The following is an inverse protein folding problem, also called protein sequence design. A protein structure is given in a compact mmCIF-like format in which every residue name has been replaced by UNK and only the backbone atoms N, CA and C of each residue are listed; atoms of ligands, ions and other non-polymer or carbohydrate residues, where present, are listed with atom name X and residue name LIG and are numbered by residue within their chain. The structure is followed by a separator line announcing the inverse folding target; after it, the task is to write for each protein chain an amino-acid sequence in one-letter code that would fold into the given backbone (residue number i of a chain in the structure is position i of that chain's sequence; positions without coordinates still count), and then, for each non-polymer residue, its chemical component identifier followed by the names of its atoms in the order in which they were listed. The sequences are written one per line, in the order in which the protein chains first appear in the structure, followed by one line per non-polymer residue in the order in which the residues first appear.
data_IF_368723031028
#
_entry.id   IF_368723031028
#
_cell.length_a   1.000
_cell.length_b   1.000
_cell.length_c   1.000
_cell.angle_alpha   90.00
_cell.angle_beta   90.00
_cell.angle_gamma   90.00
#
_symmetry.space_group_name_H-M   'P 1'
#
loop_
_entity.id
_entity.type
_entity.pdbx_description
1 polymer ?
#
# COMPACT_ATOMS: atom_id res chain seq x y z
N UNK A 1 63.66 -25.27 -22.41
CA UNK A 1 61.84 -24.65 -21.64
C UNK A 1 62.12 -23.32 -22.30
N UNK A 2 61.55 -23.16 -23.48
CA UNK A 2 61.10 -21.77 -24.13
C UNK A 2 59.50 -21.55 -23.38
N UNK A 3 59.93 -20.21 -22.69
CA UNK A 3 58.34 -19.53 -22.25
C UNK A 3 57.97 -18.72 -23.18
N UNK A 4 56.51 -19.15 -23.54
CA UNK A 4 55.44 -18.68 -24.53
C UNK A 4 55.22 -17.45 -24.18
N UNK A 5 55.86 -16.00 -24.50
CA UNK A 5 55.55 -14.77 -24.03
C UNK A 5 53.64 -14.59 -24.21
N UNK A 6 52.56 -14.60 -23.24
CA UNK A 6 51.42 -14.37 -23.72
C UNK A 6 51.44 -12.84 -24.24
N UNK A 7 50.88 -12.69 -25.33
CA UNK A 7 50.89 -11.41 -25.91
C UNK A 7 49.84 -10.34 -24.73
N UNK A 8 50.40 -8.77 -24.80
CA UNK A 8 50.00 -7.97 -23.64
C UNK A 8 48.50 -8.51 -23.74
N UNK A 9 47.29 -8.15 -22.67
CA UNK A 9 46.58 -8.80 -22.53
C UNK A 9 45.85 -7.29 -23.05
N UNK A 10 45.39 -6.77 -24.81
CA UNK A 10 44.67 -5.80 -24.99
C UNK A 10 43.51 -5.39 -23.72
N UNK A 11 43.39 -4.86 -22.94
CA UNK A 11 42.18 -4.20 -22.19
C UNK A 11 41.33 -3.51 -23.28
N UNK A 12 40.69 -3.91 -23.99
CA UNK A 12 39.57 -2.99 -24.81
C UNK A 12 39.33 -1.57 -23.11
N UNK A 13 39.76 -0.55 -23.84
CA UNK A 13 38.52 0.41 -23.05
C UNK A 13 37.09 0.06 -23.05
N UNK A 14 37.03 0.00 -21.68
CA UNK A 14 35.21 -0.42 -21.38
C UNK A 14 34.36 0.79 -22.58
N UNK A 15 33.93 -0.48 -23.29
CA UNK A 15 33.44 0.32 -24.73
C UNK A 15 31.81 0.74 -23.70
N UNK A 16 31.53 1.50 -23.36
CA UNK A 16 30.34 2.22 -22.67
C UNK A 16 29.30 1.67 -23.84
N UNK A 17 28.59 0.78 -23.35
CA UNK A 17 27.28 0.40 -23.96
C UNK A 17 26.75 1.35 -23.92
N UNK A 18 26.06 2.49 -25.04
CA UNK A 18 25.43 3.40 -25.11
C UNK A 18 23.95 2.70 -25.58
N UNK A 19 22.80 3.11 -24.57
CA UNK A 19 21.54 1.78 -24.56
C UNK A 19 20.96 3.46 -25.18
N UNK A 20 19.96 2.66 -26.28
CA UNK A 20 18.87 3.89 -27.16
C UNK A 20 17.78 4.82 -26.42
N UNK A 21 17.64 5.54 -26.82
CA UNK A 21 16.35 6.17 -25.74
C UNK A 21 15.22 5.29 -25.91
N UNK A 22 14.09 5.44 -25.03
CA UNK A 22 12.63 4.93 -25.04
C UNK A 22 11.89 5.15 -25.92
N UNK A 23 11.40 4.53 -27.13
CA UNK A 23 10.71 5.04 -27.71
C UNK A 23 9.23 5.46 -27.18
N UNK A 24 8.86 6.33 -28.25
CA UNK A 24 7.40 7.64 -27.89
C UNK A 24 6.36 6.86 -27.20
N UNK A 25 6.34 5.71 -27.86
CA UNK A 25 4.97 4.51 -27.04
C UNK A 25 5.69 3.64 -25.76
N UNK A 26 6.44 3.38 -26.09
CA UNK A 26 7.10 2.52 -24.65
C UNK A 26 7.08 3.61 -23.38
N UNK A 27 7.32 5.11 -23.61
CA UNK A 27 7.02 5.97 -22.19
C UNK A 27 5.79 6.41 -22.60
N UNK A 28 4.86 6.51 -22.98
CA UNK A 28 3.35 6.87 -23.08
C UNK A 28 3.21 5.36 -22.08
N UNK A 29 3.33 4.19 -22.71
CA UNK A 29 2.79 3.27 -22.03
C UNK A 29 3.59 2.74 -20.22
N UNK A 30 4.51 2.93 -20.13
CA UNK A 30 5.01 3.23 -18.90
C UNK A 30 4.24 3.95 -18.06
N UNK A 31 4.28 5.51 -18.32
CA UNK A 31 3.74 6.22 -17.63
C UNK A 31 1.90 5.56 -17.30
N UNK A 32 1.17 5.17 -18.35
CA UNK A 32 0.12 4.31 -17.95
C UNK A 32 -0.06 3.51 -17.04
N UNK A 33 1.01 2.53 -16.92
CA UNK A 33 0.99 1.53 -16.75
C UNK A 33 1.39 1.87 -15.16
N UNK A 34 2.06 2.52 -14.80
CA UNK A 34 2.18 3.37 -13.97
C UNK A 34 1.73 3.62 -13.09
N UNK A 35 0.34 4.93 -13.69
CA UNK A 35 -0.29 5.56 -12.75
C UNK A 35 -1.91 4.31 -12.61
N UNK A 36 -2.54 3.20 -13.36
CA UNK A 36 -2.85 2.34 -13.48
C UNK A 36 -2.67 1.46 -12.67
N UNK A 37 -1.73 0.62 -12.62
CA UNK A 37 -0.96 -0.39 -11.47
C UNK A 37 -0.83 0.60 -10.02
N UNK A 38 -0.09 1.29 -9.96
CA UNK A 38 -0.03 1.74 -8.48
C UNK A 38 -1.35 2.04 -8.17
N UNK A 39 -2.39 2.74 -8.65
CA UNK A 39 -3.80 2.56 -8.19
C UNK A 39 -4.23 1.36 -7.43
N UNK A 40 -4.27 0.57 -8.38
CA UNK A 40 -4.70 -0.78 -8.43
C UNK A 40 -4.24 -1.44 -6.94
N UNK A 41 -2.70 -1.33 -7.31
CA UNK A 41 -2.04 -2.02 -5.81
C UNK A 41 -2.19 -1.63 -4.79
N UNK A 42 -1.84 -0.27 -4.49
CA UNK A 42 -2.26 0.82 -3.26
C UNK A 42 -3.37 0.35 -2.88
N UNK A 43 -4.47 0.47 -3.61
CA UNK A 43 -6.07 0.30 -2.97
C UNK A 43 -6.30 -1.23 -2.62
N UNK A 44 -5.71 -2.40 -3.28
CA UNK A 44 -5.64 -4.06 -2.69
C UNK A 44 -4.50 -3.63 -1.41
N UNK A 45 -3.48 -3.25 -1.73
CA UNK A 45 -2.45 -2.97 -0.25
C UNK A 45 -3.17 -2.53 0.77
N UNK A 46 -4.36 -1.16 0.66
CA UNK A 46 -4.48 -0.39 1.73
C UNK A 46 -5.67 -1.60 2.55
N UNK A 47 -6.46 -2.51 1.24
CA UNK A 47 -7.06 -3.25 2.16
C UNK A 47 -6.84 -4.12 3.03
N UNK A 48 -5.41 -4.61 2.68
CA UNK A 48 -4.91 -5.52 3.29
C UNK A 48 -4.04 -5.36 4.74
N UNK A 49 -3.81 -3.86 4.23
CA UNK A 49 -2.87 -3.45 5.59
C UNK A 49 -4.33 -2.72 6.12
N UNK A 50 -5.03 -2.58 6.05
CA UNK A 50 -6.53 -2.69 6.93
C UNK A 50 -6.70 -3.70 7.96
N UNK A 51 -7.35 -4.87 7.18
CA UNK A 51 -7.21 -6.20 7.58
C UNK A 51 -6.49 -6.63 8.78
N UNK A 52 -5.10 -6.58 8.11
CA UNK A 52 -3.85 -6.98 9.03
C UNK A 52 -3.81 -6.14 10.26
N UNK A 53 -3.70 -4.47 10.03
CA UNK A 53 -4.57 -3.96 11.30
C UNK A 53 -4.87 -4.38 12.13
N UNK A 54 -6.12 -4.97 12.08
CA UNK A 54 -7.17 -4.79 12.75
C UNK A 54 -7.21 -6.60 13.50
N UNK A 55 -6.55 -7.14 12.54
CA UNK A 55 -5.66 -8.53 13.30
C UNK A 55 -4.69 -8.19 14.32
N UNK A 56 -4.01 -7.62 14.04
CA UNK A 56 -2.71 -7.38 14.81
C UNK A 56 -2.81 -6.95 16.42
N UNK A 57 -4.05 -6.08 15.80
CA UNK A 57 -4.92 -4.78 17.17
C UNK A 57 -5.62 -6.04 18.14
N UNK A 58 -5.92 -6.80 17.32
CA UNK A 58 -6.49 -7.75 18.20
C UNK A 58 -5.58 -8.82 18.63
N UNK A 59 -4.76 -9.24 18.35
CA UNK A 59 -3.45 -10.20 18.82
C UNK A 59 -2.81 -9.42 19.90
N UNK A 60 -2.26 -8.01 19.78
CA UNK A 60 -1.93 -7.43 20.62
C UNK A 60 -3.04 -7.13 21.86
N UNK A 61 -4.17 -6.74 21.87
CA UNK A 61 -5.27 -6.76 22.96
C UNK A 61 -5.55 -7.88 23.79
N UNK A 62 -5.33 -9.25 23.00
CA UNK A 62 -5.49 -10.50 24.15
C UNK A 62 -4.28 -10.34 24.92
N UNK A 63 -2.95 -10.41 24.17
CA UNK A 63 -1.67 -10.78 24.59
C UNK A 63 -1.83 -9.78 26.19
N UNK A 64 -2.46 -7.94 26.18
CA UNK A 64 -2.29 -7.64 27.15
C UNK A 64 -3.46 -8.00 28.28
N UNK A 65 -4.76 -8.68 27.54
CA UNK A 65 -5.19 -8.92 28.35
C UNK A 65 -4.62 -10.30 29.39
N UNK A 66 -4.13 -11.60 28.67
CA UNK A 66 -3.40 -12.49 29.18
C UNK A 66 -2.07 -11.85 30.50
N UNK A 67 -1.43 -11.03 30.23
CA UNK A 67 -0.69 -10.28 30.91
C UNK A 67 -1.22 -9.58 32.12
N UNK A 68 -2.64 -8.90 32.29
CA UNK A 68 -3.27 -8.57 33.14
C UNK A 68 -3.72 -9.36 33.98
N UNK A 69 -4.24 -10.25 33.65
CA UNK A 69 -4.72 -11.87 34.21
C UNK A 69 -3.09 -12.19 34.82
N UNK A 70 -2.42 -12.51 34.59
CA UNK A 70 -1.26 -13.23 35.05
C UNK A 70 -0.71 -12.27 36.45
N UNK A 71 -1.02 -11.00 36.39
CA UNK A 71 -0.52 -10.18 37.56
C UNK A 71 -1.27 -10.18 38.75
N UNK A 72 -1.74 -11.36 39.00
CA UNK A 72 -3.03 -11.04 40.24
C UNK A 72 -3.29 -10.40 41.10
N UNK A 73 -3.40 -9.36 40.29
CA UNK A 73 -3.62 -8.17 41.10
C UNK A 73 -5.33 -7.45 40.50
N UNK A 74 -5.63 -7.88 39.72
CA UNK A 74 -6.85 -7.36 38.99
C UNK A 74 -7.79 -8.18 39.82
N UNK A 75 -8.55 -8.02 40.74
CA UNK A 75 -9.94 -8.50 41.77
C UNK A 75 -11.11 -8.26 40.14
N UNK A 76 -10.95 -9.51 39.47
CA UNK A 76 -12.31 -10.22 39.07
C UNK A 76 -12.89 -9.07 37.80
N UNK A 77 -12.49 -7.65 37.32
CA UNK A 77 -14.04 -6.89 36.86
C UNK A 77 -13.11 -6.57 35.58
N UNK A 78 -11.87 -7.31 34.71
CA UNK A 78 -12.22 -7.51 33.25
C UNK A 78 -12.73 -8.21 33.13
N UNK A 79 -13.77 -8.24 32.07
CA UNK A 79 -14.85 -8.98 31.29
C UNK A 79 -13.36 -9.87 30.20
N UNK A 80 -13.55 -11.40 30.33
CA UNK A 80 -12.44 -12.14 29.54
C UNK A 80 -13.20 -11.59 27.92
N UNK A 81 -13.47 -10.99 27.49
CA UNK A 81 -14.44 -10.39 26.14
C UNK A 81 -13.07 -9.63 25.62
N UNK A 82 -12.88 -9.99 24.04
CA UNK A 82 -12.29 -9.20 23.22
C UNK A 82 -12.69 -8.50 22.75
N UNK A 83 -11.81 -7.56 22.15
CA UNK A 83 -12.21 -6.53 21.82
C UNK A 83 -13.09 -6.28 20.77
N UNK A 84 -13.12 -7.10 19.71
CA UNK A 84 -14.36 -7.27 19.16
C UNK A 84 -15.61 -7.85 19.47
N UNK A 85 -15.55 -8.71 20.02
CA UNK A 85 -16.66 -8.59 21.24
C UNK A 85 -17.33 -7.51 21.99
N UNK A 86 -16.79 -6.61 22.34
CA UNK A 86 -16.76 -5.45 23.35
C UNK A 86 -17.68 -4.47 22.38
N UNK A 87 -17.05 -4.32 20.87
CA UNK A 87 -16.98 -3.63 19.81
C UNK A 87 -18.53 -4.10 19.47
N UNK A 88 -19.00 -5.26 19.36
CA UNK A 88 -20.03 -5.88 18.55
C UNK A 88 -21.61 -5.72 20.15
N UNK A 89 -20.67 -5.85 20.84
CA UNK A 89 -22.06 -5.10 22.38
C UNK A 89 -22.33 -3.84 22.06
N UNK A 90 -21.33 -3.00 22.33
CA UNK A 90 -21.42 -1.77 21.96
C UNK A 90 -22.30 -1.05 20.45
N UNK A 91 -22.16 -1.94 19.33
CA UNK A 91 -23.05 -2.07 18.22
C UNK A 91 -24.51 -2.41 18.84
N UNK A 92 -24.90 -3.37 20.08
CA UNK A 92 -26.02 -4.03 19.85
C UNK A 92 -26.07 -4.96 19.04
N UNK A 93 -24.89 -5.64 19.02
CA UNK A 93 -24.92 -7.41 18.35
C UNK A 93 -24.88 -8.35 19.57
N UNK A 94 -24.89 -9.57 19.35
CA UNK A 94 -24.56 -10.68 19.97
C UNK A 94 -23.33 -10.78 19.87
N UNK A 95 -22.56 -10.73 21.21
CA UNK A 95 -20.98 -10.60 21.39
C UNK A 95 -20.63 -12.67 20.37
N UNK A 96 -21.41 -13.12 20.66
CA UNK A 96 -21.58 -14.94 20.08
C UNK A 96 -21.19 -14.94 18.72
N UNK A 97 -21.85 -14.11 17.71
CA UNK A 97 -21.18 -13.59 16.57
C UNK A 97 -20.06 -12.88 16.22
N UNK A 98 -19.36 -12.80 16.95
CA UNK A 98 -17.62 -12.42 16.61
C UNK A 98 -16.76 -13.77 15.75
N UNK A 99 -17.23 -14.38 15.39
CA UNK A 99 -16.55 -15.39 14.83
C UNK A 99 -17.25 -15.16 12.98
N UNK A 100 -17.91 -14.16 12.90
CA UNK A 100 -18.40 -13.35 11.69
C UNK A 100 -17.66 -12.56 10.85
N UNK A 101 -17.09 -11.72 11.90
CA UNK A 101 -16.35 -10.66 11.62
C UNK A 101 -15.08 -10.91 11.38
N UNK A 102 -14.86 -12.04 12.27
CA UNK A 102 -13.17 -12.46 11.70
C UNK A 102 -12.95 -13.41 10.12
N UNK A 103 -14.14 -13.81 9.87
CA UNK A 103 -14.62 -14.89 8.72
C UNK A 103 -14.73 -13.50 7.34
N UNK A 104 -14.93 -12.22 8.17
CA UNK A 104 -15.19 -11.10 7.13
C UNK A 104 -13.88 -10.66 6.94
N UNK A 105 -13.37 -10.66 7.79
CA UNK A 105 -12.23 -9.88 7.78
C UNK A 105 -10.88 -10.71 7.22
N UNK A 106 -11.08 -12.35 6.58
CA UNK A 106 -10.40 -13.11 6.37
C UNK A 106 -10.66 -12.94 5.06
N UNK A 107 -12.02 -13.03 4.53
CA UNK A 107 -12.68 -12.47 3.28
C UNK A 107 -11.67 -11.70 2.88
N UNK A 108 -11.72 -10.29 3.57
CA UNK A 108 -11.50 -9.00 3.33
C UNK A 108 -9.83 -8.95 2.68
N UNK A 109 -9.20 -9.46 3.21
CA UNK A 109 -7.69 -9.92 3.58
C UNK A 109 -7.35 -10.59 2.03
N UNK A 110 -8.03 -11.46 1.65
CA UNK A 110 -7.98 -12.86 0.53
C UNK A 110 -8.59 -11.69 -0.62
N UNK A 111 -9.43 -10.72 -0.63
CA UNK A 111 -9.76 -9.84 -1.43
C UNK A 111 -8.90 -8.96 -2.05
N UNK A 112 -7.91 -8.18 -0.88
CA UNK A 112 -7.07 -7.12 -0.94
C UNK A 112 -6.11 -8.03 -1.54
N UNK A 113 -5.29 -9.15 -1.34
CA UNK A 113 -4.01 -9.56 -1.80
C UNK A 113 -4.61 -9.94 -3.62
N UNK A 114 -5.48 -10.26 -3.66
CA UNK A 114 -5.87 -10.52 -5.52
C UNK A 114 -6.29 -9.02 -6.03
N UNK A 115 -6.87 -8.37 -5.05
CA UNK A 115 -6.87 -6.94 -6.41
C UNK A 115 -5.23 -6.21 -6.12
N UNK A 116 -4.29 -6.59 -5.34
CA UNK A 116 -2.95 -5.95 -5.07
C UNK A 116 -2.45 -7.08 -6.04
N UNK A 117 -2.40 -8.36 -6.56
CA UNK A 117 -1.85 -8.99 -7.86
C UNK A 117 -2.41 -8.41 -9.04
N UNK A 118 -3.88 -8.55 -8.70
CA UNK A 118 -4.34 -7.68 -10.26
C UNK A 118 -3.59 -6.19 -10.66
N UNK A 119 -3.32 -5.93 -9.83
CA UNK A 119 -2.76 -4.36 -9.79
C UNK A 119 -0.85 -4.88 -10.27
N UNK A 120 -0.25 -5.75 -10.29
CA UNK A 120 0.43 -6.19 -10.78
C UNK A 120 0.49 -6.58 -12.32
N UNK A 121 -0.51 -7.38 -12.57
CA UNK A 121 -0.33 -7.94 -13.87
C UNK A 121 -0.61 -6.97 -14.49
N UNK A 122 -2.14 -5.78 -14.10
CA UNK A 122 -2.48 -4.90 -15.04
C UNK A 122 -1.29 -3.85 -15.67
N UNK A 123 -0.41 -3.68 -14.28
CA UNK A 123 1.07 -2.73 -15.05
C UNK A 123 1.69 -3.67 -16.23
N UNK A 124 1.90 -5.04 -15.87
CA UNK A 124 2.84 -5.82 -17.08
C UNK A 124 1.84 -5.79 -17.77
N UNK A 125 0.49 -6.01 -18.31
CA UNK A 125 0.10 -6.28 -19.54
C UNK A 125 0.30 -4.88 -20.32
N UNK A 126 -0.09 -3.98 -19.58
CA UNK A 126 -0.38 -2.20 -20.75
C UNK A 126 1.26 -2.22 -21.12
N UNK A 127 1.87 -2.54 -20.30
CA UNK A 127 3.50 -2.33 -20.80
C UNK A 127 4.07 -2.82 -21.56
N UNK A 128 3.87 -4.56 -21.80
CA UNK A 128 4.23 -5.64 -22.29
C UNK A 128 3.91 -5.13 -23.87
N UNK A 129 2.50 -4.75 -23.59
CA UNK A 129 2.14 -4.26 -25.77
C UNK A 129 2.79 -3.24 -26.06
N UNK A 130 4.16 -2.75 -25.24
CA UNK A 130 4.69 -1.60 -25.81
C UNK A 130 6.21 -2.60 -26.45
N UNK A 131 6.27 -3.51 -26.41
CA UNK A 131 7.37 -4.34 -26.93
C UNK A 131 8.43 -4.28 -26.17
N UNK A 132 8.35 -4.02 -25.34
CA UNK A 132 9.76 -3.77 -24.41
C UNK A 132 10.36 -4.97 -23.43
N UNK A 133 11.39 -5.44 -23.78
CA UNK A 133 12.46 -6.28 -23.62
C UNK A 133 12.15 -7.18 -22.37
N UNK A 134 11.71 -6.37 -21.25
CA UNK A 134 11.47 -6.89 -19.71
C UNK A 134 10.60 -6.25 -18.80
N UNK A 135 9.22 -6.44 -19.43
CA UNK A 135 8.16 -6.09 -18.55
C UNK A 135 7.83 -6.62 -17.17
N UNK A 136 8.49 -7.69 -16.80
CA UNK A 136 8.05 -8.11 -15.73
C UNK A 136 9.17 -7.93 -14.51
N UNK A 137 10.47 -7.43 -14.92
CA UNK A 137 11.33 -6.51 -14.31
C UNK A 137 11.23 -5.07 -13.75
N UNK A 138 10.98 -4.08 -14.91
CA UNK A 138 9.62 -3.04 -14.70
C UNK A 138 8.95 -3.08 -13.60
N UNK A 139 7.92 -3.79 -14.05
CA UNK A 139 6.95 -3.83 -12.68
C UNK A 139 7.30 -3.97 -11.39
N UNK A 140 7.94 -5.41 -11.31
CA UNK A 140 8.57 -5.91 -10.58
C UNK A 140 9.51 -4.75 -9.25
N UNK A 141 10.58 -4.49 -10.43
CA UNK A 141 10.97 -2.96 -9.56
C UNK A 141 10.86 -2.05 -8.78
N UNK A 142 9.64 -1.45 -9.88
CA UNK A 142 8.88 -0.52 -9.40
C UNK A 142 7.91 -0.48 -8.63
N UNK A 143 7.21 -1.49 -8.21
CA UNK A 143 6.50 -2.58 -6.74
C UNK A 143 6.93 -2.19 -6.39
N UNK A 144 7.93 -2.65 -6.09
CA UNK A 144 9.60 -2.92 -4.80
C UNK A 144 9.88 -1.67 -4.17
N UNK A 145 10.25 -0.18 -5.42
CA UNK A 145 10.52 0.76 -4.86
C UNK A 145 9.39 1.70 -4.30
N UNK A 146 8.08 1.39 -4.68
CA UNK A 146 6.94 1.81 -3.98
C UNK A 146 6.49 1.02 -2.86
N UNK A 147 6.54 -0.02 -2.66
CA UNK A 147 6.60 -0.94 -1.31
C UNK A 147 7.84 -0.24 -0.34
N UNK A 148 8.63 -0.20 -0.35
CA UNK A 148 10.19 0.24 0.27
C UNK A 148 9.84 1.83 0.35
N UNK A 149 9.57 3.11 -0.39
CA UNK A 149 8.82 4.15 -0.11
C UNK A 149 7.95 4.12 0.68
N UNK A 150 6.44 3.53 0.65
CA UNK A 150 5.47 3.40 1.36
C UNK A 150 5.60 3.04 2.70
N UNK A 151 6.94 2.18 2.94
CA UNK A 151 7.52 1.75 4.53
C UNK A 151 8.16 2.75 5.00
N UNK A 152 9.22 3.35 4.24
CA UNK A 152 9.77 4.49 5.12
C UNK A 152 8.55 5.30 5.17
N UNK A 153 7.54 6.29 4.13
CA UNK A 153 6.99 6.96 4.49
C UNK A 153 5.83 6.83 5.88
N UNK A 154 5.35 4.96 5.76
CA UNK A 154 5.00 5.27 6.98
C UNK A 154 5.52 5.20 8.29
N UNK A 155 6.75 5.22 8.10
CA UNK A 155 7.70 5.37 9.60
C UNK A 155 8.09 6.92 9.67
N UNK A 156 8.36 7.41 8.66
CA UNK A 156 8.49 8.84 8.55
C UNK A 156 6.63 9.66 9.34
N UNK A 157 5.81 9.37 8.76
CA UNK A 157 4.51 10.07 8.45
C UNK A 157 3.96 9.43 9.98
N UNK A 158 4.85 8.68 10.30
CA UNK A 158 4.21 7.93 11.72
C UNK A 158 2.65 7.32 11.63
N UNK A 159 2.79 5.72 12.14
CA UNK A 159 1.42 5.23 12.88
C UNK A 159 0.45 5.83 13.48
N UNK A 160 0.84 7.29 13.95
CA UNK A 160 -0.02 8.38 14.35
C UNK A 160 -0.76 8.63 13.39
N UNK A 161 -0.33 9.44 12.02
CA UNK A 161 -0.62 10.63 11.02
C UNK A 161 -2.04 10.09 10.57
N UNK A 162 -2.31 8.79 10.42
CA UNK A 162 -3.14 8.35 9.65
C UNK A 162 -4.55 8.11 10.49
N UNK A 163 -4.70 7.79 11.57
CA UNK A 163 -5.73 8.25 12.91
C UNK A 163 -5.77 9.65 12.93
N UNK A 164 -4.23 10.25 13.20
CA UNK A 164 -4.55 11.76 13.69
C UNK A 164 -5.15 12.32 12.53
N UNK A 165 -4.90 12.39 11.21
CA UNK A 165 -5.59 13.29 9.95
C UNK A 165 -7.05 12.64 9.78
N UNK A 166 -7.49 11.21 10.26
CA UNK A 166 -8.66 11.79 10.01
C UNK A 166 -9.72 11.38 11.60
N UNK A 167 -9.05 11.36 12.50
CA UNK A 167 -9.57 12.35 13.82
C UNK A 167 -9.25 14.18 13.91
N UNK A 168 -8.05 14.18 13.43
CA UNK A 168 -8.05 15.61 12.67
C UNK A 168 -8.99 16.21 11.81
N UNK A 169 -9.17 16.07 10.70
CA UNK A 169 -10.37 16.22 9.84
C UNK A 169 -11.50 15.61 10.19
N UNK A 170 -12.29 14.58 10.62
CA UNK A 170 -13.35 14.01 11.30
C UNK A 170 -13.70 15.14 12.76
N UNK A 171 -12.73 15.76 13.10
CA UNK A 171 -12.97 16.56 14.34
C UNK A 171 -12.90 18.03 14.01
N UNK A 172 -12.18 18.00 12.80
CA UNK A 172 -12.35 19.67 12.40
C UNK A 172 -13.96 19.69 12.03
N UNK A 173 -14.37 19.07 10.91
CA UNK A 173 -15.75 18.80 10.60
C UNK A 173 -16.60 18.77 11.71
N UNK A 174 -16.10 18.52 12.97
CA UNK A 174 -17.35 18.33 14.15
C UNK A 174 -16.91 19.20 14.63
N UNK A 175 -16.11 20.22 14.56
CA UNK A 175 -15.81 21.55 15.76
C UNK A 175 -15.86 22.85 14.83
N UNK A 176 -16.55 22.62 13.45
CA UNK A 176 -16.79 23.71 13.01
C UNK A 176 -18.33 24.20 12.31
N UNK A 177 -19.18 24.02 13.01
CA UNK A 177 -20.73 24.70 13.57
C UNK A 177 -21.40 23.68 13.86
N UNK A 178 -22.09 24.58 15.34
CA UNK A 178 -23.49 23.65 15.46
C UNK A 178 -24.21 24.24 14.46
N UNK A 179 -24.67 23.65 13.12
CA UNK A 179 -25.79 23.59 12.84
C UNK A 179 -26.36 23.06 13.00
N UNK A 180 -27.95 23.82 13.05
CA UNK A 180 -29.28 23.01 14.19
C UNK A 180 -29.26 21.44 13.04
N UNK A 181 -29.60 21.35 11.67
CA UNK A 181 -29.71 20.87 11.29
C UNK A 181 -28.05 19.39 10.80
N UNK A 182 -27.99 18.06 11.44
CA UNK A 182 -27.10 17.44 11.47
C UNK A 182 -26.54 16.59 10.22
N UNK A 183 -27.44 17.31 9.10
CA UNK A 183 -27.74 16.58 7.56
C UNK A 183 -26.26 17.53 7.09
N UNK A 184 -26.22 19.33 7.44
CA UNK A 184 -25.24 19.70 6.79
C UNK A 184 -23.87 19.04 6.90
N UNK A 185 -23.44 19.08 7.99
CA UNK A 185 -22.21 18.56 8.67
C UNK A 185 -21.76 16.95 8.22
N UNK A 186 -22.72 16.09 7.96
CA UNK A 186 -22.53 15.16 7.13
C UNK A 186 -22.27 15.24 5.78
N UNK A 187 -22.62 16.18 5.46
CA UNK A 187 -22.23 16.62 3.63
C UNK A 187 -21.12 17.38 3.50
N UNK A 188 -20.62 18.19 4.26
CA UNK A 188 -19.03 18.33 4.23
C UNK A 188 -17.90 17.61 4.81
N UNK A 189 -18.06 16.51 5.64
CA UNK A 189 -17.47 15.45 6.11
C UNK A 189 -17.47 14.47 4.48
N UNK A 190 -18.50 14.17 3.77
CA UNK A 190 -18.21 13.66 2.96
C UNK A 190 -17.71 14.46 1.62
N UNK A 191 -17.96 15.13 1.42
CA UNK A 191 -17.24 16.16 0.33
C UNK A 191 -15.90 16.55 0.62
N UNK A 192 -15.56 16.36 1.91
CA UNK A 192 -13.98 16.61 1.88
C UNK A 192 -13.20 15.16 1.72
N UNK A 193 -13.90 13.89 2.15
CA UNK A 193 -13.70 12.61 2.17
C UNK A 193 -13.23 12.24 0.87
N UNK A 194 -14.21 13.05 -0.13
CA UNK A 194 -14.39 12.42 -1.27
C UNK A 194 -12.74 13.37 -2.26
N UNK A 195 -12.95 14.91 -1.95
CA UNK A 195 -11.76 15.71 -2.64
C UNK A 195 -10.17 15.02 -1.85
N UNK A 196 -10.46 14.26 -0.69
CA UNK A 196 -8.91 14.08 -0.18
C UNK A 196 -8.80 12.46 -1.25
N UNK A 197 -9.68 12.10 -1.43
CA UNK A 197 -9.51 10.37 -1.65
C UNK A 197 -9.29 10.66 -3.21
N UNK A 198 -9.80 11.78 -3.85
CA UNK A 198 -9.37 11.87 -5.67
C UNK A 198 -7.88 12.46 -5.68
N UNK A 199 -7.64 13.71 -4.30
CA UNK A 199 -5.87 14.38 -4.53
C UNK A 199 -5.20 13.12 -4.30
N UNK A 200 -5.28 12.04 -3.40
CA UNK A 200 -4.79 10.81 -2.57
C UNK A 200 -4.22 9.73 -3.99
N UNK A 201 -5.16 9.50 -4.49
CA UNK A 201 -5.83 8.71 -5.78
C UNK A 201 -4.47 9.45 -7.13
N UNK A 202 -4.45 10.93 -7.59
CA UNK A 202 -3.82 11.42 -8.23
C UNK A 202 -2.43 11.34 -7.14
N UNK A 203 -2.36 11.48 -6.19
CA UNK A 203 -0.70 11.55 -6.26
C UNK A 203 -0.12 10.13 -6.64
N UNK A 204 -0.93 9.00 -6.04
CA UNK A 204 -0.63 7.60 -6.58
C UNK A 204 -0.22 7.48 -7.80
N UNK A 205 -1.05 7.89 -8.74
CA UNK A 205 -0.97 7.57 -9.81
C UNK A 205 0.23 8.12 -10.84
N UNK A 206 0.57 9.61 -9.95
CA UNK A 206 1.93 10.06 -10.60
C UNK A 206 3.10 9.49 -10.17
N UNK A 207 3.08 8.98 -8.75
CA UNK A 207 4.39 8.28 -8.07
C UNK A 207 4.57 7.27 -9.08
N UNK A 208 3.38 6.42 -9.43
CA UNK A 208 3.51 5.17 -10.31
C UNK A 208 3.85 5.76 -11.61
N UNK A 209 3.21 6.82 -12.14
CA UNK A 209 3.38 6.66 -13.67
C UNK A 209 5.39 7.12 -13.35
N UNK A 210 5.87 8.16 -12.55
CA UNK A 210 7.00 8.26 -12.65
C UNK A 210 8.23 7.26 -12.25
N UNK A 211 7.65 6.51 -11.45
CA UNK A 211 8.87 5.00 -10.71
C UNK A 211 8.70 4.12 -12.36
N UNK A 212 7.78 3.99 -12.94
CA UNK A 212 7.30 3.04 -13.88
C UNK A 212 8.21 3.46 -15.08
N UNK A 213 8.04 4.84 -15.64
CA UNK A 213 9.04 5.40 -16.29
C UNK A 213 10.32 5.48 -16.63
N UNK A 214 10.85 5.40 -14.71
CA UNK A 214 12.16 5.33 -14.53
C UNK A 214 12.74 4.37 -14.34
N UNK A 215 12.03 3.01 -13.87
CA UNK A 215 12.12 1.45 -14.25
C UNK A 215 12.20 1.42 -15.78
N UNK A 216 11.38 1.37 -16.55
CA UNK A 216 11.50 1.48 -18.16
C UNK A 216 12.87 1.77 -18.70
N UNK A 217 13.44 3.29 -18.00
CA UNK A 217 14.35 3.74 -18.51
C UNK A 217 15.66 3.03 -17.83
N UNK A 218 15.89 2.48 -16.72
CA UNK A 218 17.29 2.05 -16.32
C UNK A 218 17.10 0.53 -16.72
N UNK A 219 15.95 -0.31 -17.30
CA UNK A 219 15.77 -1.37 -17.84
C UNK A 219 15.82 -1.54 -19.19
N UNK A 220 15.95 -1.09 -19.89
CA UNK A 220 16.37 -0.59 -21.36
C UNK A 220 17.29 -1.66 -22.20
N UNK A 221 16.88 -2.55 -23.13
CA UNK A 221 18.18 -3.00 -23.36
C UNK A 221 19.32 -2.69 -23.97
N UNK A 222 20.00 -3.14 -23.70
CA UNK A 222 22.07 -2.50 -23.96
C UNK A 222 21.43 -2.81 -25.57
N UNK A 223 22.28 -2.35 -26.52
CA UNK A 223 22.30 -2.33 -27.93
C UNK A 223 23.51 -3.69 -28.04
#
# INVERSE_FOLDING_TARGET
MTQLSQPPAFSYPNQRIVRPPLSKNERKRAFLAGAISNTVLSAGLGIVSSAAFVIAFGVIWQLVLFFVKASTTAESSFESRGPVESFLDWLGYDPADAWIFWVVIVVVLIAGAFVTWAGIWVGKAIFAESGAARPWGVTWSATGILLGLGLIMSTVVSPLAGPLFSIMFGAAAASGMPTDDGTASMGVILAVSIIGAILSLAFYAVAGSLLWWWMAHAMRRSA
#
